data_IF_298101148177
#
_entry.id   IF_298101148177
#
_cell.length_a   1.000
_cell.length_b   1.000
_cell.length_c   1.000
_cell.angle_alpha   90.00
_cell.angle_beta   90.00
_cell.angle_gamma   90.00
#
_symmetry.space_group_name_H-M   'P 1'
#
loop_
_entity.id
_entity.type
_entity.pdbx_description
1 polymer ?
#
# COMPACT_ATOMS: atom_id res chain seq x y z
N UNK A 1 17.99 -10.85 7.86
CA UNK A 1 18.48 -10.94 6.41
C UNK A 1 19.44 -11.69 5.83
N UNK A 2 20.93 -11.73 6.21
CA UNK A 2 21.72 -12.53 5.80
C UNK A 2 21.02 -14.06 5.34
N UNK A 3 20.17 -14.66 5.88
CA UNK A 3 19.85 -16.12 5.45
C UNK A 3 19.15 -16.13 4.41
N UNK A 4 18.22 -14.83 3.95
CA UNK A 4 17.20 -15.23 3.17
C UNK A 4 17.34 -15.05 1.41
N UNK A 5 17.06 -15.72 0.51
CA UNK A 5 16.95 -16.12 -0.70
C UNK A 5 17.62 -14.54 -1.38
N UNK A 6 18.45 -14.66 -2.13
CA UNK A 6 18.74 -13.52 -2.87
C UNK A 6 19.16 -13.36 -4.44
N UNK A 7 18.68 -12.54 -4.87
CA UNK A 7 19.02 -12.87 -6.71
C UNK A 7 19.61 -11.38 -6.93
N UNK A 8 21.31 -12.02 -7.81
CA UNK A 8 21.98 -11.56 -8.43
C UNK A 8 22.45 -10.96 -10.23
N UNK A 9 22.47 -9.62 -10.34
CA UNK A 9 23.00 -9.68 -11.91
C UNK A 9 21.38 -9.73 -12.68
N UNK A 10 20.53 -9.24 -11.91
CA UNK A 10 18.61 -10.22 -12.53
C UNK A 10 19.02 -8.61 -13.33
N UNK A 11 18.07 -9.52 -14.92
CA UNK A 11 17.81 -8.51 -15.77
C UNK A 11 16.35 -9.12 -16.14
N UNK A 12 15.36 -7.79 -16.18
CA UNK A 12 13.63 -8.77 -16.54
C UNK A 12 13.38 -7.97 -17.84
N UNK A 13 12.25 -8.24 -18.31
CA UNK A 13 11.68 -8.30 -19.39
C UNK A 13 10.08 -8.65 -19.11
N UNK A 14 9.44 -7.29 -19.41
CA UNK A 14 8.01 -7.70 -19.35
C UNK A 14 7.53 -7.78 -21.05
N UNK A 15 6.64 -8.48 -21.72
CA UNK A 15 5.87 -8.56 -22.60
C UNK A 15 4.50 -8.52 -22.67
N UNK A 16 3.93 -7.82 -23.80
CA UNK A 16 2.49 -7.71 -23.84
C UNK A 16 2.16 -8.30 -25.22
N UNK A 17 0.39 -8.02 -24.42
CA UNK A 17 -0.32 -8.57 -26.31
C UNK A 17 0.02 -7.18 -27.44
N UNK A 18 -0.63 -7.56 -28.33
CA UNK A 18 0.14 -6.02 -29.00
C UNK A 18 -0.75 -4.96 -29.28
N UNK A 19 -1.90 -4.99 -28.50
CA UNK A 19 -3.04 -4.20 -28.14
C UNK A 19 -2.90 -3.26 -27.27
N UNK A 20 -1.81 -3.94 -26.57
CA UNK A 20 -1.23 -2.61 -25.32
C UNK A 20 0.49 -2.64 -25.08
N UNK A 21 0.38 -1.39 -24.53
CA UNK A 21 2.08 -1.03 -24.61
C UNK A 21 2.30 -0.72 -23.44
N UNK A 22 3.39 -1.04 -22.88
CA UNK A 22 3.67 -0.62 -21.17
C UNK A 22 4.44 0.87 -21.35
N UNK A 23 3.46 1.76 -20.80
CA UNK A 23 2.93 3.78 -20.60
C UNK A 23 4.19 3.78 -20.09
N UNK A 24 4.81 3.66 -18.84
CA UNK A 24 5.72 3.72 -17.54
C UNK A 24 6.52 2.35 -17.00
N UNK A 25 7.34 2.53 -16.05
CA UNK A 25 7.84 1.28 -15.44
C UNK A 25 8.50 2.17 -14.58
N UNK A 26 8.01 1.38 -12.77
CA UNK A 26 8.51 2.13 -11.23
C UNK A 26 8.85 1.05 -10.81
N UNK A 27 10.22 1.76 -9.90
CA UNK A 27 10.86 0.57 -8.92
C UNK A 27 12.69 0.97 -9.40
N UNK A 28 13.05 -0.13 -7.86
CA UNK A 28 14.80 0.19 -8.25
C UNK A 28 15.44 -1.17 -9.17
N UNK A 29 15.27 0.05 -10.38
CA UNK A 29 15.92 -0.26 -11.80
C UNK A 29 16.44 0.25 -12.44
N UNK A 30 17.91 -0.01 -13.57
CA UNK A 30 17.62 0.89 -14.34
C UNK A 30 17.69 0.19 -16.05
N UNK A 31 17.07 1.50 -17.00
CA UNK A 31 16.41 0.57 -17.77
C UNK A 31 17.84 -0.03 -18.50
N UNK A 32 17.99 -0.32 -19.45
CA UNK A 32 17.84 -1.35 -20.85
C UNK A 32 18.82 -0.27 -21.88
N UNK A 33 20.29 0.06 -22.06
CA UNK A 33 20.21 1.05 -23.34
C UNK A 33 19.75 0.20 -24.44
N UNK A 34 19.97 -0.70 -24.90
CA UNK A 34 20.07 -0.99 -26.06
C UNK A 34 18.38 -1.69 -26.31
N UNK A 35 17.77 -2.13 -25.56
CA UNK A 35 16.46 -2.92 -25.49
C UNK A 35 15.26 -2.07 -25.04
N UNK A 36 14.60 -1.30 -25.77
CA UNK A 36 12.98 -1.23 -24.73
C UNK A 36 12.32 -2.11 -23.96
N UNK A 37 12.22 -1.94 -22.65
CA UNK A 37 11.03 -2.87 -21.87
C UNK A 37 12.14 -3.74 -21.10
N UNK A 38 13.35 -3.83 -21.23
CA UNK A 38 14.19 -4.58 -20.36
C UNK A 38 14.98 -3.26 -19.08
N UNK A 39 15.16 -3.94 -18.03
CA UNK A 39 15.40 -4.02 -17.07
C UNK A 39 16.54 -4.48 -16.22
N UNK A 40 17.96 -3.64 -15.83
CA UNK A 40 18.35 -4.40 -15.16
C UNK A 40 18.64 -4.23 -13.46
N UNK A 41 18.19 -4.89 -12.47
CA UNK A 41 18.74 -5.15 -11.33
C UNK A 41 19.57 -5.51 -10.67
N UNK A 42 20.43 -4.85 -9.84
CA UNK A 42 21.36 -5.31 -9.37
C UNK A 42 21.67 -6.38 -8.86
N UNK A 43 20.59 -6.78 -7.83
CA UNK A 43 19.97 -8.05 -7.30
C UNK A 43 18.82 -7.16 -5.83
N UNK A 44 18.02 -8.34 -5.67
CA UNK A 44 16.52 -8.69 -5.28
C UNK A 44 16.20 -9.39 -3.97
N UNK A 45 15.86 -9.36 -3.00
CA UNK A 45 15.06 -10.38 -2.59
C UNK A 45 13.59 -10.92 -2.65
N UNK A 46 12.71 -11.39 -1.97
CA UNK A 46 11.35 -11.81 -2.23
C UNK A 46 10.31 -10.80 -2.07
N UNK A 47 10.67 -9.68 -1.86
CA UNK A 47 9.63 -8.81 -1.23
C UNK A 47 10.22 -7.59 -2.24
N UNK A 48 11.16 -7.15 -3.30
CA UNK A 48 11.29 -6.26 -4.14
C UNK A 48 10.03 -5.90 -5.07
N UNK A 49 9.56 -5.41 -5.27
CA UNK A 49 8.14 -4.98 -6.35
C UNK A 49 8.77 -3.82 -7.54
N UNK A 50 7.85 -4.49 -8.40
CA UNK A 50 8.42 -3.45 -9.57
C UNK A 50 6.78 -3.23 -10.54
N UNK A 51 6.35 -2.03 -10.87
CA UNK A 51 5.12 -2.01 -10.73
C UNK A 51 5.18 -1.21 -12.89
N UNK A 52 4.13 -1.52 -13.49
CA UNK A 52 4.06 -1.18 -14.92
C UNK A 52 2.98 -0.61 -14.76
N UNK A 53 2.76 0.69 -15.81
CA UNK A 53 1.65 1.64 -16.53
C UNK A 53 1.41 0.83 -17.42
N UNK A 54 0.29 0.46 -17.70
CA UNK A 54 -0.35 0.20 -19.87
C UNK A 54 -1.36 1.19 -20.21
N UNK A 55 -0.82 1.48 -21.24
CA UNK A 55 -1.74 2.07 -22.33
C UNK A 55 -2.24 0.85 -23.37
N UNK A 56 -3.19 1.45 -23.79
CA UNK A 56 -3.76 0.70 -25.42
C UNK A 56 -3.01 1.12 -26.16
N UNK A 57 -2.56 0.67 -27.43
CA UNK A 57 -1.81 1.04 -28.58
C UNK A 57 -2.85 1.66 -29.30
N UNK A 58 -2.55 2.89 -29.94
CA UNK A 58 -3.53 3.98 -30.99
C UNK A 58 -4.39 2.84 -31.44
N UNK A 59 -5.59 3.34 -31.71
CA UNK A 59 -7.15 2.33 -32.14
C UNK A 59 -7.28 0.91 -31.56
N UNK A 60 -6.35 0.41 -30.67
CA UNK A 60 -6.50 -1.34 -30.12
C UNK A 60 -7.48 -1.13 -28.98
N UNK A 61 -8.39 -2.44 -29.24
CA UNK A 61 -9.37 -2.71 -28.07
C UNK A 61 -9.19 -3.96 -28.04
N UNK A 62 -9.27 -4.96 -26.91
CA UNK A 62 -9.44 -6.21 -27.14
C UNK A 62 -11.26 -6.26 -27.28
N UNK A 63 -11.26 -7.69 -28.19
CA UNK A 63 -12.97 -7.45 -28.31
C UNK A 63 -13.30 -9.47 -28.37
N UNK A 64 -14.15 -9.77 -28.15
CA UNK A 64 -14.63 -11.03 -27.63
C UNK A 64 -14.15 -11.74 -28.70
N UNK A 65 -13.36 -11.60 -30.01
CA UNK A 65 -12.97 -12.16 -31.40
C UNK A 65 -11.52 -12.23 -30.90
N UNK A 66 -10.98 -11.46 -30.80
CA UNK A 66 -9.52 -11.26 -30.36
C UNK A 66 -9.08 -11.73 -29.26
N UNK A 67 -7.46 -12.42 -29.17
CA UNK A 67 -6.99 -13.22 -28.60
C UNK A 67 -6.78 -12.26 -26.79
N UNK A 68 -7.29 -13.12 -25.69
CA UNK A 68 -7.08 -12.02 -24.55
C UNK A 68 -5.91 -11.08 -24.28
N UNK A 69 -5.78 -10.37 -23.54
CA UNK A 69 -4.39 -9.73 -22.78
C UNK A 69 -3.50 -10.64 -22.16
N UNK A 70 -2.40 -10.90 -22.65
CA UNK A 70 -1.46 -11.79 -22.28
C UNK A 70 -0.44 -10.79 -21.63
N UNK A 71 0.02 -10.62 -20.69
CA UNK A 71 1.51 -10.36 -20.17
C UNK A 71 2.48 -11.76 -19.92
N UNK A 72 3.44 -11.41 -20.07
CA UNK A 72 4.63 -12.41 -19.91
C UNK A 72 5.73 -11.52 -19.09
N UNK A 73 6.59 -12.21 -18.14
CA UNK A 73 7.30 -11.55 -16.87
C UNK A 73 8.22 -12.90 -17.15
N UNK A 74 9.39 -12.28 -17.73
CA UNK A 74 11.21 -12.99 -17.58
C UNK A 74 11.83 -12.39 -17.18
N UNK A 75 12.50 -13.10 -15.83
CA UNK A 75 13.20 -12.91 -15.00
C UNK A 75 14.79 -13.77 -14.63
N UNK A 76 15.28 -13.49 -15.53
CA UNK A 76 16.71 -13.94 -15.19
C UNK A 76 17.78 -12.99 -14.28
N UNK A 77 18.17 -14.53 -13.43
CA UNK A 77 18.48 -14.37 -12.32
C UNK A 77 19.87 -15.40 -11.96
N UNK A 78 20.93 -14.60 -11.35
CA UNK A 78 22.00 -15.60 -10.32
C UNK A 78 21.93 -15.67 -8.99
N UNK A 79 21.50 -16.69 -8.71
CA UNK A 79 21.59 -17.42 -6.89
C UNK A 79 22.60 -18.24 -6.69
N UNK A 80 23.13 -18.14 -4.97
CA UNK A 80 23.37 -18.95 -4.57
C UNK A 80 22.99 -19.80 -3.77
N UNK A 81 23.02 -21.22 -4.29
CA UNK A 81 21.88 -22.35 -3.90
C UNK A 81 23.09 -23.54 -3.10
N UNK A 82 22.83 -23.58 -1.76
CA UNK A 82 22.97 -24.45 -0.76
C UNK A 82 22.81 -26.15 -0.86
N UNK A 83 23.34 -27.11 -1.05
CA UNK A 83 22.84 -28.35 -1.69
C UNK A 83 22.36 -29.11 -0.33
N UNK A 84 22.71 -28.56 1.27
CA UNK A 84 23.00 -29.29 2.38
C UNK A 84 24.00 -30.06 2.58
N UNK A 85 24.35 -30.32 4.02
CA UNK A 85 25.31 -31.06 4.37
C UNK A 85 24.49 -32.57 4.35
N UNK A 86 24.88 -33.12 3.02
CA UNK A 86 24.25 -34.45 2.92
C UNK A 86 25.21 -35.20 4.01
N UNK A 87 25.05 -35.87 5.16
CA UNK A 87 25.45 -36.88 6.05
C UNK A 87 25.83 -37.85 5.21
N UNK A 88 27.02 -38.03 5.89
CA UNK A 88 27.83 -39.28 5.85
C UNK A 88 27.43 -40.69 5.34
N UNK A 89 27.81 -40.23 4.05
CA UNK A 89 27.93 -41.57 3.43
C UNK A 89 29.64 -41.43 2.67
N UNK A 90 30.49 -42.38 3.31
CA UNK A 90 31.60 -42.71 2.94
C UNK A 90 31.87 -43.23 1.64
N UNK A 91 31.91 -42.70 0.70
CA UNK A 91 33.34 -43.25 -0.34
C UNK A 91 33.22 -42.29 -1.79
N UNK A 92 34.51 -41.51 -1.95
CA UNK A 92 34.71 -41.73 -3.12
C UNK A 92 34.20 -40.90 -4.32
N UNK A 93 34.02 -39.32 -4.04
CA UNK A 93 34.59 -38.69 -5.47
C UNK A 93 34.48 -37.30 -5.21
N UNK A 94 35.95 -36.45 -5.76
CA UNK A 94 35.66 -35.04 -5.43
C UNK A 94 34.79 -33.77 -4.89
N UNK A 95 35.86 -33.08 -4.16
CA UNK A 95 35.53 -31.72 -2.83
C UNK A 95 34.20 -31.12 -3.76
N UNK A 96 32.58 -31.33 -3.66
CA UNK A 96 31.67 -30.74 -4.32
C UNK A 96 31.25 -29.78 -3.38
N UNK A 97 31.74 -28.34 -3.98
CA UNK A 97 31.48 -27.28 -3.16
C UNK A 97 30.13 -27.22 -2.56
N UNK A 98 29.97 -26.89 -1.48
CA UNK A 98 28.75 -27.00 -0.23
C UNK A 98 27.42 -25.88 -0.95
N UNK A 99 28.42 -24.91 -1.46
CA UNK A 99 27.15 -23.84 -2.23
C UNK A 99 27.71 -24.35 -4.20
N UNK A 100 27.14 -23.82 -5.33
CA UNK A 100 26.66 -23.68 -6.29
C UNK A 100 26.56 -22.29 -6.41
N UNK A 101 26.82 -21.46 -7.49
CA UNK A 101 26.10 -20.51 -8.32
C UNK A 101 25.37 -21.11 -9.71
N UNK A 102 23.61 -20.49 -9.60
CA UNK A 102 22.93 -20.89 -10.68
C UNK A 102 22.33 -19.86 -11.92
N UNK A 103 22.24 -19.92 -12.57
CA UNK A 103 21.84 -19.19 -13.77
C UNK A 103 20.15 -19.71 -13.71
N UNK A 104 19.58 -18.68 -13.46
CA UNK A 104 18.08 -18.81 -13.67
C UNK A 104 17.42 -18.08 -14.49
N UNK A 105 16.49 -18.67 -14.92
CA UNK A 105 15.03 -17.87 -16.12
C UNK A 105 13.54 -18.16 -15.41
N UNK A 106 13.12 -17.32 -14.39
CA UNK A 106 11.79 -17.47 -13.75
C UNK A 106 10.61 -16.65 -15.04
N UNK A 107 9.84 -17.55 -15.67
CA UNK A 107 8.94 -17.22 -16.50
C UNK A 107 7.70 -17.37 -16.00
N UNK A 108 6.85 -16.18 -16.29
CA UNK A 108 5.43 -15.81 -15.52
C UNK A 108 4.67 -15.58 -16.46
N UNK A 109 3.66 -16.36 -17.17
CA UNK A 109 2.43 -15.63 -18.39
C UNK A 109 1.38 -15.70 -17.61
N UNK A 110 0.55 -14.60 -17.71
CA UNK A 110 -0.93 -14.19 -17.15
C UNK A 110 -1.43 -13.64 -18.36
N UNK A 111 -3.00 -13.77 -18.14
CA UNK A 111 -4.10 -13.87 -19.02
C UNK A 111 -4.95 -13.21 -18.56
N UNK A 112 -5.71 -11.97 -18.71
CA UNK A 112 -6.68 -11.37 -18.33
C UNK A 112 -7.82 -11.46 -19.19
N UNK A 113 -9.09 -11.08 -18.40
CA UNK A 113 -10.43 -11.39 -18.90
C UNK A 113 -10.69 -10.24 -19.87
N UNK A 114 -11.37 -9.45 -20.70
CA UNK A 114 -11.74 -8.47 -20.69
C UNK A 114 -13.48 -7.95 -20.89
N UNK A 115 -14.07 -6.70 -20.46
CA UNK A 115 -14.85 -6.57 -20.47
C UNK A 115 -15.80 -5.23 -20.77
N UNK A 116 -16.56 -5.37 -21.54
CA UNK A 116 -16.61 -3.79 -22.20
C UNK A 116 -17.84 -3.05 -21.46
N UNK A 117 -18.30 -3.87 -19.98
CA UNK A 117 -19.22 -3.06 -19.27
C UNK A 117 -18.64 -2.34 -17.90
N UNK A 118 -18.49 -0.78 -17.42
CA UNK A 118 -17.71 -0.36 -16.64
C UNK A 118 -18.19 -0.73 -15.24
N UNK A 119 -18.92 -1.85 -15.32
CA UNK A 119 -19.20 -1.95 -13.45
C UNK A 119 -18.58 -3.09 -13.42
N UNK A 120 -18.19 -3.92 -14.22
CA UNK A 120 -17.58 -5.10 -14.07
C UNK A 120 -16.36 -4.86 -14.27
N UNK A 121 -15.36 -3.14 -14.65
CA UNK A 121 -14.32 -2.87 -14.80
C UNK A 121 -14.09 -2.73 -13.10
N UNK A 122 -15.22 -1.58 -12.21
CA UNK A 122 -15.30 -1.44 -11.11
C UNK A 122 -14.92 -2.48 -9.70
N UNK A 123 -15.96 -3.90 -9.96
CA UNK A 123 -15.70 -4.79 -9.19
C UNK A 123 -14.76 -5.77 -9.36
N UNK A 124 -13.65 -5.43 -10.40
CA UNK A 124 -12.27 -6.24 -10.32
C UNK A 124 -10.96 -5.06 -10.13
N UNK A 125 -11.43 -4.29 -9.39
CA UNK A 125 -10.28 -3.09 -9.03
C UNK A 125 -9.90 -3.67 -7.58
N UNK A 126 -8.46 -3.99 -7.78
CA UNK A 126 -7.52 -3.66 -6.16
C UNK A 126 -7.09 -2.51 -5.98
N UNK A 127 -7.76 -1.68 -4.95
CA UNK A 127 -7.48 -0.60 -4.48
C UNK A 127 -5.85 -0.37 -3.91
N UNK A 128 -4.95 -1.55 -3.63
CA UNK A 128 -3.89 -1.31 -3.13
C UNK A 128 -2.71 -1.53 -4.62
N UNK A 129 -3.21 -1.73 -5.39
CA UNK A 129 -2.42 -1.50 -6.80
C UNK A 129 -2.93 -0.34 -7.11
N UNK A 130 -4.01 -0.03 -6.84
CA UNK A 130 -4.31 1.91 -7.57
C UNK A 130 -3.45 2.18 -6.67
N UNK A 131 -3.35 2.67 -5.64
CA UNK A 131 -2.87 3.55 -4.65
C UNK A 131 -1.05 3.04 -4.91
N UNK A 132 -0.54 1.86 -4.93
CA UNK A 132 1.00 1.73 -5.72
C UNK A 132 0.95 2.89 -6.56
N UNK A 133 0.59 2.31 -7.58
CA UNK A 133 0.34 3.10 -9.00
C UNK A 133 0.85 4.58 -8.84
N UNK A 134 -0.03 5.13 -8.19
CA UNK A 134 -0.68 6.29 -7.18
C UNK A 134 0.41 7.02 -6.85
N UNK A 135 1.13 6.47 -5.55
CA UNK A 135 1.92 7.01 -4.86
C UNK A 135 3.31 7.22 -5.77
N UNK A 136 3.43 6.18 -6.85
CA UNK A 136 4.71 6.44 -8.32
C UNK A 136 5.01 7.38 -9.05
N UNK A 137 2.99 7.62 -9.25
CA UNK A 137 3.15 8.81 -10.20
C UNK A 137 3.37 10.26 -9.21
N UNK A 138 2.94 10.06 -7.97
CA UNK A 138 2.85 11.40 -7.02
C UNK A 138 4.09 11.94 -7.00
N UNK A 139 4.73 10.73 -6.37
CA UNK A 139 6.36 10.80 -5.58
C UNK A 139 7.19 11.44 -6.88
N UNK A 140 6.87 10.62 -8.12
CA UNK A 140 7.69 11.80 -9.44
C UNK A 140 7.20 12.84 -9.84
N UNK A 141 6.10 13.27 -9.85
CA UNK A 141 5.72 14.83 -9.82
C UNK A 141 6.06 15.50 -8.36
N UNK A 142 6.07 15.13 -7.56
CA UNK A 142 6.21 15.79 -6.02
C UNK A 142 8.09 16.05 -5.79
N UNK A 143 9.03 15.75 -7.36
CA UNK A 143 10.53 15.95 -7.21
C UNK A 143 10.27 17.49 -7.66
N UNK A 144 9.63 17.92 -8.68
CA UNK A 144 9.18 19.22 -9.38
C UNK A 144 8.47 20.15 -8.89
N UNK A 145 7.37 19.82 -8.15
CA UNK A 145 6.17 20.38 -7.43
C UNK A 145 5.41 19.92 -6.11
N UNK A 146 5.51 19.62 -5.07
CA UNK A 146 4.63 19.07 -3.94
C UNK A 146 3.20 19.55 -3.75
N UNK A 147 3.32 20.61 -4.57
CA UNK A 147 1.69 22.01 -4.38
C UNK A 147 0.90 20.91 -5.62
N UNK A 148 1.59 20.93 -6.32
CA UNK A 148 1.12 20.80 -7.94
C UNK A 148 0.95 19.03 -7.48
N UNK A 149 1.70 17.98 -7.24
CA UNK A 149 1.33 16.75 -7.28
C UNK A 149 -0.06 16.62 -6.26
N UNK A 150 -0.24 17.05 -4.81
CA UNK A 150 -1.34 17.31 -4.03
C UNK A 150 -2.63 17.67 -4.74
N UNK A 151 -2.82 18.64 -5.80
CA UNK A 151 -3.55 19.05 -6.46
C UNK A 151 -4.02 17.97 -7.50
N UNK A 152 -2.73 17.47 -8.28
CA UNK A 152 -3.57 16.53 -8.98
C UNK A 152 -4.26 15.12 -8.60
N UNK A 153 -3.36 14.31 -7.42
CA UNK A 153 -4.30 13.35 -6.67
C UNK A 153 -5.29 13.85 -6.42
N UNK A 154 -5.44 14.77 -5.65
CA UNK A 154 -7.30 15.50 -5.24
C UNK A 154 -7.66 15.56 -6.41
N UNK A 155 -7.51 15.84 -7.40
CA UNK A 155 -8.30 16.20 -8.67
C UNK A 155 -8.51 15.03 -9.13
N UNK A 156 -7.55 14.17 -9.45
CA UNK A 156 -7.60 12.70 -9.58
C UNK A 156 -9.12 11.78 -9.04
N UNK A 157 -8.75 12.13 -7.53
CA UNK A 157 -9.90 10.97 -7.04
C UNK A 157 -11.44 11.62 -7.29
N UNK A 158 -11.52 13.18 -7.65
CA UNK A 158 -12.65 14.03 -7.96
C UNK A 158 -13.64 13.66 -9.33
N UNK A 159 -12.02 13.58 -10.23
CA UNK A 159 -12.50 13.08 -11.70
C UNK A 159 -13.39 11.13 -12.07
N UNK A 160 -11.77 10.44 -10.68
CA UNK A 160 -12.61 8.83 -10.75
C UNK A 160 -13.68 8.46 -10.62
N UNK A 161 -14.46 9.71 -8.76
CA UNK A 161 -15.85 9.46 -8.47
C UNK A 161 -16.76 10.13 -9.31
N UNK A 162 -16.20 11.15 -10.01
CA UNK A 162 -17.19 11.61 -10.67
C UNK A 162 -17.73 10.47 -12.07
N UNK A 163 -17.02 9.98 -12.78
CA UNK A 163 -17.17 8.65 -13.68
C UNK A 163 -17.54 7.82 -12.93
N UNK A 164 -17.58 7.27 -12.08
CA UNK A 164 -17.95 6.03 -11.00
C UNK A 164 -19.92 6.27 -11.31
N UNK A 165 -19.80 7.65 -10.52
CA UNK A 165 -21.47 8.39 -10.08
C UNK A 165 -22.03 8.15 -11.39
N UNK A 166 -21.73 9.19 -12.38
CA UNK A 166 -22.12 8.93 -13.95
C UNK A 166 -22.53 7.49 -14.45
N UNK A 167 -21.28 6.49 -14.07
CA UNK A 167 -21.89 5.09 -14.59
C UNK A 167 -23.25 4.69 -13.90
N UNK A 168 -23.00 5.00 -12.25
CA UNK A 168 -24.11 4.70 -11.25
C UNK A 168 -25.73 4.85 -11.53
N UNK A 169 -25.53 6.72 -12.20
CA UNK A 169 -26.82 7.36 -12.53
C UNK A 169 -27.53 6.49 -13.78
N UNK A 170 -27.11 6.32 -14.13
CA UNK A 170 -28.18 5.28 -15.58
C UNK A 170 -28.62 4.05 -14.94
N UNK A 171 -28.62 4.22 -14.07
CA UNK A 171 -29.15 2.67 -13.26
C UNK A 171 -30.44 3.17 -12.36
N UNK A 172 -30.13 4.25 -11.72
CA UNK A 172 -31.47 4.96 -10.95
C UNK A 172 -32.68 5.05 -11.60
N UNK A 173 -33.78 4.60 -11.07
CA UNK A 173 -35.19 5.12 -11.41
C UNK A 173 -35.06 6.59 -11.45
N UNK A 174 -35.69 7.60 -12.04
CA UNK A 174 -35.46 9.00 -12.59
C UNK A 174 -36.43 9.80 -11.40
N UNK A 175 -37.03 8.68 -10.33
CA UNK A 175 -37.73 9.65 -9.48
C UNK A 175 -37.31 10.02 -8.31
N UNK A 176 -35.61 10.08 -7.97
CA UNK A 176 -34.89 11.05 -7.19
C UNK A 176 -34.11 12.10 -7.58
N UNK A 177 -35.54 13.14 -6.79
CA UNK A 177 -34.46 14.61 -6.87
C UNK A 177 -33.81 15.33 -6.79
N UNK A 178 -32.91 14.33 -5.60
CA UNK A 178 -31.68 14.76 -5.34
C UNK A 178 -30.34 14.19 -5.85
N UNK A 179 -29.54 14.46 -6.82
CA UNK A 179 -28.63 13.34 -7.44
C UNK A 179 -27.56 13.83 -6.23
N UNK A 180 -28.04 12.60 -4.90
CA UNK A 180 -26.98 12.62 -4.20
C UNK A 180 -25.34 11.69 -4.79
N UNK A 181 -24.14 12.68 -4.95
CA UNK A 181 -22.99 12.20 -5.10
C UNK A 181 -22.88 11.18 -4.25
N UNK A 182 -22.24 10.01 -4.74
CA UNK A 182 -22.09 9.03 -4.04
C UNK A 182 -20.53 8.96 -3.57
N UNK A 183 -19.80 9.47 -2.68
CA UNK A 183 -18.25 9.46 -2.60
C UNK A 183 -17.43 8.48 -1.70
N UNK A 184 -18.66 7.54 -1.20
CA UNK A 184 -18.36 6.17 -0.64
C UNK A 184 -18.32 5.22 -1.12
N UNK A 185 -18.39 5.34 -2.66
CA UNK A 185 -18.36 4.13 -3.32
C UNK A 185 -19.50 2.83 -2.48
N UNK A 186 -20.75 3.23 -2.29
CA UNK A 186 -21.95 2.33 -1.63
C UNK A 186 -21.76 1.08 -2.32
N UNK A 187 -22.45 1.77 -3.98
CA UNK A 187 -22.48 0.35 -5.06
C UNK A 187 -21.33 -0.49 -5.43
N UNK A 188 -20.51 -0.21 -4.90
CA UNK A 188 -18.53 -1.00 -4.97
C UNK A 188 -18.15 -1.32 -3.96
N UNK A 189 -17.90 -2.66 -3.33
CA UNK A 189 -17.09 -2.88 -2.14
C UNK A 189 -15.50 -2.55 -2.15
N UNK A 190 -14.91 -3.02 -3.47
CA UNK A 190 -13.77 -2.96 -4.09
C UNK A 190 -13.49 -1.42 -3.80
N UNK A 191 -14.16 -0.69 -4.41
CA UNK A 191 -13.66 0.80 -4.25
C UNK A 191 -13.25 1.39 -2.92
N UNK A 192 -14.15 0.98 -2.01
CA UNK A 192 -14.87 2.01 -0.62
C UNK A 192 -13.32 2.04 0.03
N UNK A 193 -12.34 1.41 -0.14
CA UNK A 193 -10.83 1.77 1.00
C UNK A 193 -10.43 3.22 -0.09
N UNK A 194 -10.56 3.44 -1.02
CA UNK A 194 -9.78 4.31 -2.20
C UNK A 194 -9.79 5.59 -1.63
N UNK A 195 -11.40 6.18 -1.37
CA UNK A 195 -11.03 7.70 -0.75
C UNK A 195 -10.20 7.91 0.75
N UNK A 196 -10.38 7.36 1.80
CA UNK A 196 -9.46 6.72 2.31
C UNK A 196 -7.81 6.83 2.20
N UNK A 197 -7.63 5.84 1.28
CA UNK A 197 -6.20 5.29 1.07
C UNK A 197 -5.80 7.11 0.27
N UNK A 198 -6.41 7.91 -0.22
CA UNK A 198 -5.81 9.00 -0.93
C UNK A 198 -5.84 10.07 -0.09
N UNK A 199 -6.93 9.71 0.92
CA UNK A 199 -6.88 10.88 2.08
C UNK A 199 -4.86 10.68 2.92
N UNK A 200 -5.51 9.54 3.19
CA UNK A 200 -3.86 9.24 3.89
C UNK A 200 -2.77 9.41 3.41
N UNK A 201 -2.96 9.25 2.41
CA UNK A 201 -1.55 9.66 1.30
C UNK A 201 -1.56 11.00 1.56
N UNK A 202 -2.57 11.82 1.07
CA UNK A 202 -2.31 13.27 0.65
C UNK A 202 -2.05 14.01 2.40
N UNK A 203 -2.26 13.26 3.53
CA UNK A 203 -1.95 13.73 4.82
C UNK A 203 -0.27 12.95 5.47
N UNK A 204 -0.05 12.17 4.23
CA UNK A 204 1.18 11.53 5.02
C UNK A 204 2.46 13.00 4.35
N UNK A 205 3.62 12.47 5.67
CA UNK A 205 4.65 13.47 5.56
C UNK A 205 5.55 13.71 4.24
N UNK A 206 5.25 12.63 3.73
CA UNK A 206 5.84 12.73 2.37
C UNK A 206 5.09 14.05 0.98
N UNK A 207 3.89 14.13 1.45
CA UNK A 207 3.07 15.15 0.54
C UNK A 207 2.67 16.58 1.47
N UNK A 208 3.59 16.65 2.75
CA UNK A 208 3.29 17.95 3.91
C UNK A 208 3.88 18.95 3.00
N UNK A 209 3.36 20.36 3.00
CA UNK A 209 4.14 21.26 2.24
C UNK A 209 4.59 21.93 3.68
N UNK A 210 3.88 22.10 4.88
CA UNK A 210 4.07 23.29 5.37
C UNK A 210 4.90 22.80 6.93
N UNK A 211 5.01 21.51 7.16
CA UNK A 211 5.41 20.88 8.54
C UNK A 211 7.22 21.30 8.81
N UNK A 212 7.09 22.44 9.23
CA UNK A 212 8.84 22.82 9.59
C UNK A 212 9.53 21.87 10.30
N UNK A 213 8.76 20.51 10.91
CA UNK A 213 9.59 19.61 11.61
C UNK A 213 9.74 18.35 10.95
N UNK A 214 9.08 18.05 9.76
CA UNK A 214 9.49 17.30 9.11
C UNK A 214 10.49 17.32 8.40
N UNK A 215 11.79 16.56 8.61
CA UNK A 215 13.23 16.34 8.03
C UNK A 215 13.11 16.25 6.89
N UNK A 216 13.81 16.61 5.66
CA UNK A 216 14.38 16.24 4.74
C UNK A 216 14.63 14.95 4.21
N UNK A 217 15.83 14.30 4.71
CA UNK A 217 16.04 13.02 5.18
C UNK A 217 15.23 11.94 4.81
N UNK A 218 13.63 12.60 6.02
CA UNK A 218 12.86 11.71 6.36
C UNK A 218 11.79 11.43 5.26
N UNK A 219 11.51 12.42 4.65
CA UNK A 219 10.75 12.53 3.17
C UNK A 219 11.66 11.77 2.05
N UNK A 220 12.95 11.91 2.05
CA UNK A 220 13.54 11.00 1.12
C UNK A 220 13.68 9.84 1.27
N UNK A 221 13.59 9.27 2.37
CA UNK A 221 13.61 7.68 3.01
C UNK A 221 12.10 7.15 2.83
N UNK A 222 10.79 8.18 2.88
CA UNK A 222 10.03 7.78 2.78
C UNK A 222 9.30 7.76 1.34
N UNK A 223 10.28 8.43 0.33
CA UNK A 223 9.98 8.04 -1.11
C UNK A 223 10.82 7.08 -1.30
N UNK A 224 12.05 6.67 -1.32
CA UNK A 224 13.09 5.48 -1.44
C UNK A 224 12.02 3.96 -0.87
N UNK A 225 11.29 4.17 0.42
CA UNK A 225 10.57 3.03 0.85
C UNK A 225 9.56 2.95 -0.01
N UNK A 226 8.52 3.85 0.03
CA UNK A 226 7.39 3.74 -0.74
C UNK A 226 7.47 3.38 -2.43
N UNK A 227 8.42 3.40 -2.97
CA UNK A 227 8.59 3.47 -4.33
C UNK A 227 8.95 1.46 -4.11
N UNK A 228 9.55 1.12 -3.16
CA UNK A 228 10.07 -0.65 -2.77
C UNK A 228 8.83 -1.45 -2.79
N UNK A 229 7.78 -1.12 -2.16
CA UNK A 229 7.22 -1.48 -1.12
C UNK A 229 6.06 -2.29 -2.17
N UNK A 230 5.40 -3.57 -2.26
CA UNK A 230 4.70 -4.46 -2.94
C UNK A 230 3.03 -3.82 -1.94
N UNK A 231 2.04 -3.54 -2.90
CA UNK A 231 1.12 -3.17 -2.92
C UNK A 231 0.31 -3.18 -1.21
N UNK A 232 0.07 -4.76 -0.71
CA UNK A 232 -0.13 -4.55 0.99
C UNK A 232 0.67 -3.97 1.68
N UNK A 233 2.52 -4.19 1.96
CA UNK A 233 3.22 -3.69 2.37
C UNK A 233 3.47 -2.00 2.08
N UNK A 234 2.97 -1.64 1.28
CA UNK A 234 2.55 0.19 1.19
C UNK A 234 0.94 0.65 1.71
N UNK A 235 0.09 -0.39 1.16
CA UNK A 235 -1.21 0.19 1.68
C UNK A 235 -0.65 0.28 3.58
N UNK A 236 -0.23 -0.43 4.12
CA UNK A 236 0.05 -0.64 5.43
C UNK A 236 0.70 0.37 6.06
N UNK A 237 1.77 0.96 5.11
CA UNK A 237 2.54 1.67 5.68
C UNK A 237 1.87 3.24 5.00
N UNK A 238 1.06 3.77 4.46
CA UNK A 238 0.66 5.28 4.21
C UNK A 238 -0.88 4.94 5.47
N UNK A 239 -1.46 3.79 5.19
CA UNK A 239 -2.70 3.54 6.02
C UNK A 239 -2.77 2.62 7.14
N UNK A 240 -2.08 2.83 8.72
CA UNK A 240 -2.04 2.26 9.58
C UNK A 240 -3.33 1.26 10.05
N UNK A 241 -3.33 0.26 10.59
CA UNK A 241 -4.33 -0.70 10.98
C UNK A 241 -4.48 -0.48 12.61
N UNK A 242 -5.67 0.01 12.91
CA UNK A 242 -5.49 0.17 14.47
C UNK A 242 -7.14 -1.31 14.76
N UNK A 243 -6.29 -1.94 15.80
CA UNK A 243 -6.92 -3.24 16.41
C UNK A 243 -7.25 -3.27 17.80
N UNK A 244 -8.41 -3.22 18.96
CA UNK A 244 -8.50 -2.69 19.85
C UNK A 244 -8.49 -3.91 20.63
N UNK A 245 -8.12 -4.09 22.28
CA UNK A 245 -7.94 -5.06 22.57
C UNK A 245 -9.04 -5.25 23.70
N UNK A 246 -9.88 -5.71 24.22
CA UNK A 246 -10.74 -5.59 25.77
C UNK A 246 -9.78 -6.34 26.65
N UNK A 247 -8.80 -6.82 26.23
CA UNK A 247 -8.06 -7.68 27.26
C UNK A 247 -6.81 -8.01 26.16
N UNK A 248 -5.41 -8.56 26.98
CA UNK A 248 -4.40 -8.57 26.49
C UNK A 248 -4.29 -10.36 25.93
N UNK A 249 -6.16 -11.31 25.98
CA UNK A 249 -5.89 -12.19 25.33
C UNK A 249 -6.88 -12.47 24.75
N UNK A 250 -7.87 -10.89 24.14
CA UNK A 250 -9.50 -10.59 23.71
C UNK A 250 -8.94 -9.92 22.87
N UNK A 251 -8.85 -10.08 21.51
CA UNK A 251 -9.12 -8.81 20.51
C UNK A 251 -10.84 -8.51 20.29
N UNK A 252 -10.68 -7.29 19.97
CA UNK A 252 -12.52 -6.55 20.08
C UNK A 252 -13.06 -6.89 18.83
N UNK A 253 -11.83 -5.42 17.99
CA UNK A 253 -11.87 -5.15 16.35
C UNK A 253 -10.69 -4.86 16.29
N UNK A 254 -10.63 -5.14 14.31
CA UNK A 254 -9.92 -4.86 13.91
C UNK A 254 -10.27 -3.98 12.76
N UNK A 255 -9.43 -2.93 12.20
CA UNK A 255 -9.62 -2.27 10.99
C UNK A 255 -10.28 -1.08 11.71
N UNK A 256 -9.83 -0.61 12.86
CA UNK A 256 -10.89 0.64 13.06
C UNK A 256 -10.33 1.96 12.54
N UNK A 257 -11.71 3.08 12.92
CA UNK A 257 -11.05 4.52 12.21
C UNK A 257 -9.52 4.74 13.49
N UNK A 258 -8.63 5.35 12.41
CA UNK A 258 -7.53 6.34 12.81
C UNK A 258 -8.44 7.30 13.55
N UNK A 259 -8.68 7.65 14.46
CA UNK A 259 -9.50 9.08 15.30
C UNK A 259 -9.62 8.36 16.57
N UNK A 260 -9.30 9.82 17.68
CA UNK A 260 -9.87 9.60 18.75
C UNK A 260 -11.10 8.85 19.27
N UNK A 261 -12.12 9.31 18.40
CA UNK A 261 -13.52 8.94 18.49
C UNK A 261 -13.50 7.70 18.76
N UNK A 262 -12.47 6.43 18.35
CA UNK A 262 -12.07 5.03 18.71
C UNK A 262 -12.26 4.71 20.14
N UNK A 263 -11.41 5.67 21.30
CA UNK A 263 -11.27 5.19 22.36
C UNK A 263 -12.39 5.25 23.54
N UNK A 264 -12.16 4.26 24.09
CA UNK A 264 -13.87 3.86 24.78
C UNK A 264 -12.97 3.11 25.93
N UNK A 265 -13.53 3.40 27.26
CA UNK A 265 -13.07 2.53 28.63
C UNK A 265 -13.14 1.02 28.54
N UNK A 266 -14.13 0.22 27.75
CA UNK A 266 -14.55 -1.22 27.30
C UNK A 266 -13.31 -1.38 26.52
N UNK A 267 -12.25 -0.92 25.89
CA UNK A 267 -11.47 -0.93 24.85
C UNK A 267 -9.97 -0.54 25.74
N UNK A 268 -9.44 -0.84 26.11
CA UNK A 268 -8.05 -0.37 26.79
C UNK A 268 -6.89 -0.02 26.61
N UNK A 269 -7.03 -0.90 25.32
CA UNK A 269 -5.37 -1.70 24.74
C UNK A 269 -5.78 -1.59 23.27
N UNK A 270 -4.98 -0.35 22.43
CA UNK A 270 -4.83 -0.60 20.91
C UNK A 270 -3.46 -0.94 20.25
N UNK A 271 -3.49 -1.80 19.27
CA UNK A 271 -2.29 -1.87 18.50
C UNK A 271 -2.50 -1.04 17.26
N UNK A 272 -1.53 -0.73 17.09
CA UNK A 272 -1.36 0.40 16.13
C UNK A 272 -0.19 -0.42 15.10
N UNK A 273 -0.47 -0.75 14.19
CA UNK A 273 0.26 -1.50 12.78
C UNK A 273 0.77 -0.39 11.73
N UNK A 274 1.88 0.65 11.59
CA UNK A 274 2.28 1.75 10.35
C UNK A 274 3.05 0.64 9.29
N UNK A 275 3.56 -0.77 9.63
CA UNK A 275 4.30 -0.93 8.88
C UNK A 275 6.38 -1.07 9.29
N UNK A 276 6.56 0.37 9.13
CA UNK A 276 8.20 0.56 10.41
C UNK A 276 7.78 0.83 11.46
N UNK A 277 6.58 0.58 12.23
CA UNK A 277 6.10 1.02 13.50
C UNK A 277 5.23 0.60 14.05
N UNK A 278 5.19 -0.74 15.49
CA UNK A 278 4.37 -1.31 16.00
C UNK A 278 4.19 -0.44 17.09
N UNK A 279 3.09 -0.10 17.63
CA UNK A 279 3.00 1.04 18.83
C UNK A 279 1.40 0.22 19.41
N UNK A 280 1.87 -0.49 20.69
CA UNK A 280 0.92 -0.95 21.75
C UNK A 280 0.41 0.40 22.25
N UNK A 281 -0.49 0.80 22.76
CA UNK A 281 -0.87 2.25 23.35
C UNK A 281 -2.32 1.68 24.10
N UNK A 282 -1.84 2.14 25.60
CA UNK A 282 -3.02 2.19 26.25
C UNK A 282 -3.51 3.07 27.18
N UNK A 283 -4.59 3.01 26.98
CA UNK A 283 -5.53 4.23 27.45
C UNK A 283 -5.48 5.03 28.77
N UNK A 284 -5.40 6.32 28.79
CA UNK A 284 -4.77 6.81 30.13
C UNK A 284 -6.27 6.06 31.35
N UNK A 285 -7.26 5.76 30.80
CA UNK A 285 -8.28 5.25 31.89
C UNK A 285 -7.97 3.57 32.18
N UNK A 286 -6.81 3.20 31.41
CA UNK A 286 -6.83 1.66 31.72
C UNK A 286 -6.99 1.08 32.99
N UNK A 287 -7.24 0.22 33.42
CA UNK A 287 -7.27 -0.69 34.87
C UNK A 287 -5.83 -0.86 35.37
N UNK A 288 -5.61 -0.44 36.33
CA UNK A 288 -4.00 -0.47 36.72
C UNK A 288 -3.51 -1.97 37.05
N UNK A 289 -5.00 -3.19 37.03
CA UNK A 289 -4.63 -4.08 37.12
C UNK A 289 -4.10 -5.51 35.75
N UNK A 290 -4.36 -4.05 34.48
CA UNK A 290 -4.15 -5.00 33.22
C UNK A 290 -2.37 -4.57 33.09
N UNK A 291 -1.45 -5.66 33.09
CA UNK A 291 -0.35 -5.15 33.20
C UNK A 291 0.79 -4.70 32.03
N UNK A 292 1.37 -3.78 32.54
CA UNK A 292 2.09 -2.72 31.38
C UNK A 292 3.58 -2.97 31.83
N UNK A 293 4.30 -3.18 30.98
CA UNK A 293 4.31 -3.65 29.72
C UNK A 293 3.29 -4.72 29.41
N UNK A 294 2.68 -5.39 28.29
CA UNK A 294 2.52 -6.87 28.19
C UNK A 294 3.03 -7.53 28.70
N UNK A 295 3.11 -9.07 28.81
CA UNK A 295 3.75 -9.91 29.24
C UNK A 295 4.07 -10.95 28.47
N UNK A 296 4.87 -11.75 27.94
CA UNK A 296 5.50 -12.37 26.36
C UNK A 296 4.22 -13.73 26.16
N UNK A 297 3.47 -14.01 26.93
CA UNK A 297 2.90 -15.17 26.86
C UNK A 297 1.14 -14.85 26.66
N UNK A 298 1.15 -13.30 26.12
CA UNK A 298 -0.27 -13.23 26.09
C UNK A 298 -0.42 -13.37 24.59
N UNK A 299 -1.79 -13.21 24.18
CA UNK A 299 -2.11 -13.08 22.55
C UNK A 299 -1.63 -11.55 21.81
N UNK A 300 -1.50 -10.82 22.30
CA UNK A 300 -1.39 -9.29 21.84
C UNK A 300 0.48 -9.13 21.75
N UNK A 301 0.88 -10.25 22.38
CA UNK A 301 2.10 -10.17 22.53
C UNK A 301 2.69 -11.20 21.12
N UNK A 302 1.54 -12.27 21.42
CA UNK A 302 2.23 -13.23 20.05
C UNK A 302 2.09 -12.59 18.74
N UNK A 303 0.65 -11.68 18.33
CA UNK A 303 0.46 -11.11 17.43
C UNK A 303 1.46 -10.38 16.87
N UNK A 304 2.17 -9.09 17.91
CA UNK A 304 3.48 -8.42 17.88
C UNK A 304 4.40 -9.08 17.23
N UNK A 305 4.99 -10.25 17.79
CA UNK A 305 5.81 -10.96 17.29
C UNK A 305 5.74 -11.74 15.73
N UNK A 306 4.84 -12.08 15.56
CA UNK A 306 4.10 -12.36 14.03
C UNK A 306 4.26 -11.27 13.12
N UNK A 307 3.69 -10.23 13.45
CA UNK A 307 3.92 -9.73 12.80
C UNK A 307 5.22 -8.79 12.43
N UNK A 308 6.45 -8.84 13.40
CA UNK A 308 7.88 -8.84 13.46
C UNK A 308 8.84 -9.57 12.18
N UNK A 309 8.02 -10.65 12.44
CA UNK A 309 8.42 -11.98 11.69
C UNK A 309 7.98 -12.02 10.06
N UNK A 310 6.76 -11.61 9.79
CA UNK A 310 6.01 -11.80 8.48
C UNK A 310 6.89 -10.22 7.51
N UNK A 311 7.36 -9.74 8.03
CA UNK A 311 8.21 -8.28 7.16
C UNK A 311 9.52 -8.04 6.76
N UNK A 312 9.92 -7.56 5.94
CA UNK A 312 10.80 -7.36 5.02
C UNK A 312 11.85 -7.07 5.95
N UNK A 313 11.57 -5.55 7.29
CA UNK A 313 11.80 -4.82 8.00
C UNK A 313 11.32 -5.36 8.91
N UNK A 314 11.87 -5.04 9.62
CA UNK A 314 12.11 -5.78 11.31
C UNK A 314 11.26 -3.96 11.86
N UNK A 315 9.68 -3.89 12.22
CA UNK A 315 9.38 -2.93 12.71
C UNK A 315 10.33 -2.16 14.41
N UNK A 316 10.17 -1.19 14.14
CA UNK A 316 10.28 -0.22 15.42
C UNK A 316 8.73 -0.80 16.60
N UNK A 317 9.02 -1.23 17.78
CA UNK A 317 7.78 -1.87 18.51
C UNK A 317 8.53 -0.57 20.05
N UNK A 318 7.27 -0.02 20.47
CA UNK A 318 6.88 0.80 21.09
C UNK A 318 5.57 0.24 22.22
N UNK A 319 6.27 0.68 23.33
CA UNK A 319 4.78 0.51 24.39
C UNK A 319 4.69 1.67 25.13
N UNK A 320 3.43 2.16 24.97
CA UNK A 320 3.10 3.51 25.62
C UNK A 320 1.64 3.31 26.55
N UNK A 321 1.80 4.28 27.47
CA UNK A 321 0.81 4.44 28.57
C UNK A 321 0.32 5.78 28.09
N UNK A 322 -1.08 6.06 28.28
CA UNK A 322 -1.44 6.93 27.58
C UNK A 322 -1.13 8.20 29.40
N UNK A 323 -1.21 7.40 30.32
CA UNK A 323 -1.10 8.54 31.51
C UNK A 323 0.26 8.81 31.84
N UNK A 324 1.17 8.18 31.29
CA UNK A 324 2.62 8.37 31.98
C UNK A 324 3.95 8.33 31.19
N UNK A 325 3.50 8.12 29.31
CA UNK A 325 4.36 8.33 28.26
C UNK A 325 4.09 9.42 27.23
N UNK A 326 4.81 9.81 26.98
CA UNK A 326 4.26 10.30 25.46
C UNK A 326 3.95 9.87 24.16
N UNK A 327 2.44 10.70 24.18
CA UNK A 327 1.58 9.76 23.53
C UNK A 327 1.86 10.19 21.54
N UNK A 328 2.83 11.37 21.78
CA UNK A 328 3.46 12.39 20.35
C UNK A 328 3.18 10.86 19.27
N UNK A 329 3.86 10.26 19.51
CA UNK A 329 4.46 8.97 18.44
C UNK A 329 3.11 8.20 18.23
N UNK A 330 2.46 8.06 18.87
CA UNK A 330 1.12 7.10 18.19
C UNK A 330 -0.01 8.35 18.00
N UNK A 331 -0.34 9.43 18.21
CA UNK A 331 -1.06 10.06 17.85
C UNK A 331 -0.93 10.90 16.15
N UNK A 332 0.43 10.66 15.88
CA UNK A 332 0.86 10.91 14.75
C UNK A 332 0.18 10.35 13.69
N UNK A 333 -0.27 9.11 13.99
CA UNK A 333 -0.80 7.99 13.08
C UNK A 333 -2.25 8.16 12.95
N UNK A 334 -3.28 8.96 14.23
CA UNK A 334 -4.54 9.42 14.07
C UNK A 334 -5.22 10.11 13.02
N UNK A 335 -4.34 10.25 11.67
CA UNK A 335 -4.67 10.46 10.37
C UNK A 335 -6.07 11.00 10.63
N UNK A 336 -7.09 10.47 10.72
CA UNK A 336 -8.82 10.85 10.45
C UNK A 336 -8.75 12.53 10.98
N UNK A 337 -8.30 12.52 11.81
CA UNK A 337 -7.82 13.46 13.17
C UNK A 337 -7.60 14.94 12.30
N UNK A 338 -6.87 14.93 11.51
CA UNK A 338 -6.16 15.77 10.58
C UNK A 338 -6.85 16.55 9.60
N UNK A 339 -6.68 17.84 9.35
CA UNK A 339 -7.41 18.68 7.92
C UNK A 339 -6.18 18.22 7.00
N UNK A 340 -5.97 18.78 6.00
CA UNK A 340 -5.19 18.25 4.87
C UNK A 340 -3.89 19.47 4.80
N UNK A 341 -3.97 20.66 5.78
CA UNK A 341 -3.13 21.39 5.55
C UNK A 341 -2.40 21.13 7.00
N UNK A 342 -2.32 19.95 7.84
CA UNK A 342 -1.54 19.20 8.63
C UNK A 342 -2.37 20.04 10.19
N UNK A 343 -3.56 20.60 9.96
CA UNK A 343 -4.27 21.06 11.45
C UNK A 343 -4.76 20.11 11.72
N UNK A 344 -5.08 19.98 13.51
CA UNK A 344 -5.21 19.02 14.47
C UNK A 344 -6.66 19.22 14.31
N UNK A 345 -7.71 18.42 14.20
CA UNK A 345 -9.12 18.60 14.34
C UNK A 345 -10.02 17.54 15.04
N UNK A 346 -11.38 18.00 15.77
CA UNK A 346 -11.49 16.73 16.76
C UNK A 346 -12.49 15.88 16.00
N UNK A 347 -12.45 14.84 16.55
CA UNK A 347 -12.53 13.32 16.36
C UNK A 347 -13.50 13.04 14.86
N UNK A 348 -12.52 12.77 13.88
CA UNK A 348 -12.82 12.16 12.37
C UNK A 348 -13.15 12.92 11.43
N UNK A 349 -13.19 14.33 11.95
CA UNK A 349 -13.61 15.55 11.06
C UNK A 349 -13.00 15.76 10.06
N UNK A 350 -11.46 15.46 10.11
CA UNK A 350 -10.46 15.82 9.10
C UNK A 350 -10.90 14.80 7.63
N UNK A 351 -11.32 13.45 8.09
CA UNK A 351 -11.55 12.73 7.39
C UNK A 351 -12.88 12.75 6.30
N UNK A 352 -13.79 13.63 6.92
CA UNK A 352 -15.30 14.03 6.69
C UNK A 352 -15.38 15.23 6.05
N UNK A 353 -14.05 16.06 6.33
CA UNK A 353 -14.26 17.47 5.41
C UNK A 353 -13.91 16.80 4.31
N UNK A 354 -12.91 16.40 4.13
CA UNK A 354 -11.86 16.12 2.80
C UNK A 354 -13.30 15.61 1.69
N UNK A 355 -13.89 14.45 2.46
CA UNK A 355 -15.06 13.64 1.67
C UNK A 355 -16.29 14.86 1.02
N UNK A 356 -16.42 15.80 2.48
CA UNK A 356 -17.20 17.23 1.39
C UNK A 356 -16.35 17.98 0.48
N UNK A 357 -15.24 18.20 0.61
CA UNK A 357 -14.53 19.15 -0.50
C UNK A 357 -14.73 18.30 -1.79
N UNK A 358 -14.36 16.75 -1.75
CA UNK A 358 -14.07 16.31 -2.73
C UNK A 358 -15.75 16.10 -3.56
N UNK A 359 -17.15 16.03 -2.38
CA UNK A 359 -18.01 15.90 -3.03
C UNK A 359 -18.39 17.34 -3.93
N UNK A 360 -17.83 18.30 -3.33
CA UNK A 360 -18.18 19.98 -3.91
C UNK A 360 -17.27 20.02 -5.13
N UNK A 361 -16.53 19.66 -5.25
CA UNK A 361 -15.64 19.27 -6.41
C UNK A 361 -16.35 18.35 -7.86
N UNK A 362 -16.36 17.46 -7.18
CA UNK A 362 -17.57 16.07 -7.87
C UNK A 362 -18.52 17.00 -8.54
N UNK A 363 -19.08 17.94 -7.66
CA UNK A 363 -20.81 18.41 -8.73
C UNK A 363 -20.06 19.66 -9.59
N UNK A 364 -18.88 20.30 -9.55
CA UNK A 364 -18.16 21.40 -10.53
C UNK A 364 -18.35 20.44 -11.55
N UNK A 365 -18.03 18.75 -12.10
CA UNK A 365 -17.82 18.28 -13.63
C UNK A 365 -19.72 18.28 -13.66
N UNK A 366 -20.74 18.65 -13.53
CA UNK A 366 -22.02 18.50 -13.86
C UNK A 366 -22.43 17.36 -14.50
N UNK A 367 -22.35 16.43 -12.89
CA UNK A 367 -22.79 15.24 -13.24
C UNK A 367 -24.41 15.17 -13.47
#
# INVERSE_FOLDING_TARGET
MLKRPYAFGCVLRLRTSPEIKIADSYGHFFPDPQYMHVQHINCCDLFASYTYDFEFEKDSQFSRKSRPPILQIAFKYTMIVHHGDASDDASNSGSRSKFSVQRRLRVRTIQYNTTANIWDLYDFVDPDVVLTILVHQVILASLSDVVEARLWLHDWLAIFIAQYNKAYKNVRPADSVVSHIDVDFSNCSQLQPLARLVFAFLVSPLLQVQDEHIHPDYQTYLQCLFSALEPASLRQAICPTLSSYSSLDTEAEVHQSLSRSVFTSERPIFLLDAYTDLLVYYLPTASPSIPFPPPRDCLLRSTVDRLKQERALTPRLAFIHGARDDTTTFEKYLIEDRGLDGTQLDGSTGFRSFLEEVRSRVAEFGI
#
